data_IF_711990352827
#
_entry.id   IF_711990352827
#
_cell.length_a   1.000
_cell.length_b   1.000
_cell.length_c   1.000
_cell.angle_alpha   90.00
_cell.angle_beta   90.00
_cell.angle_gamma   90.00
#
_symmetry.space_group_name_H-M   'P 1'
#
loop_
_entity.id
_entity.type
_entity.pdbx_description
1 polymer ?
#
# COMPACT_ATOMS: atom_id res chain seq x y z
N UNK A 1 5.40 -55.75 -32.60
CA UNK A 1 4.01 -54.68 -33.30
C UNK A 1 4.05 -53.99 -32.91
N UNK A 2 4.08 -52.58 -32.78
CA UNK A 2 3.99 -51.65 -31.96
C UNK A 2 2.51 -50.93 -32.29
N UNK A 3 1.63 -50.45 -31.25
CA UNK A 3 0.14 -49.68 -31.61
C UNK A 3 0.80 -48.57 -31.44
N UNK A 4 0.20 -47.84 -32.84
CA UNK A 4 0.04 -46.23 -32.48
C UNK A 4 -1.25 -45.86 -32.24
N UNK A 5 -0.79 -44.73 -31.15
CA UNK A 5 -1.93 -43.87 -30.72
C UNK A 5 -2.06 -42.95 -31.38
N UNK A 6 -2.49 -42.23 -32.11
CA UNK A 6 -2.78 -40.90 -32.54
C UNK A 6 -3.42 -39.93 -31.79
N UNK A 7 -2.75 -38.80 -31.57
CA UNK A 7 -3.23 -37.76 -30.56
C UNK A 7 -4.31 -36.97 -31.32
N UNK A 8 -4.81 -36.62 -31.27
CA UNK A 8 -5.82 -35.62 -31.73
C UNK A 8 -5.95 -34.27 -31.26
N UNK A 9 -5.18 -33.56 -31.31
CA UNK A 9 -5.33 -31.91 -31.29
C UNK A 9 -6.84 -31.35 -31.35
N UNK A 10 -7.64 -30.92 -30.37
CA UNK A 10 -9.21 -30.37 -30.55
C UNK A 10 -8.41 -29.05 -30.31
N UNK A 11 -8.07 -27.99 -31.38
CA UNK A 11 -7.63 -26.75 -31.09
C UNK A 11 -9.28 -25.81 -31.04
N UNK A 12 -9.82 -25.27 -29.57
CA UNK A 12 -10.82 -24.53 -29.46
C UNK A 12 -10.35 -22.78 -29.66
N UNK A 13 -10.72 -22.16 -31.21
CA UNK A 13 -10.53 -21.15 -31.48
C UNK A 13 -11.73 -19.91 -30.26
N UNK A 14 -11.46 -19.47 -29.45
CA UNK A 14 -12.26 -18.54 -29.18
C UNK A 14 -11.77 -17.39 -29.66
N UNK A 15 -13.23 -16.96 -30.26
CA UNK A 15 -13.60 -15.44 -31.00
C UNK A 15 -13.66 -14.54 -29.94
N UNK A 16 -12.80 -13.55 -30.24
CA UNK A 16 -13.08 -12.67 -29.24
C UNK A 16 -14.18 -11.39 -29.72
N UNK A 17 -15.85 -11.13 -29.99
CA UNK A 17 -16.22 -10.01 -30.27
C UNK A 17 -15.90 -8.54 -29.39
N UNK A 18 -15.36 -7.75 -30.23
CA UNK A 18 -14.96 -6.65 -30.24
C UNK A 18 -16.42 -5.86 -30.10
N UNK A 19 -17.05 -5.52 -29.00
CA UNK A 19 -17.97 -3.98 -29.33
C UNK A 19 -17.96 -3.41 -29.34
N UNK A 20 -17.53 -2.29 -30.26
CA UNK A 20 -17.69 -0.47 -30.14
C UNK A 20 -18.63 -0.03 -29.49
N UNK A 21 -17.69 0.51 -28.44
CA UNK A 21 -18.77 1.72 -27.87
C UNK A 21 -18.52 2.99 -28.75
N UNK A 22 -19.57 3.52 -29.39
CA UNK A 22 -19.71 4.79 -29.99
C UNK A 22 -19.54 5.98 -28.61
N UNK A 23 -18.56 6.22 -29.13
CA UNK A 23 -18.29 7.99 -28.62
C UNK A 23 -18.86 8.73 -28.96
N UNK A 24 -19.97 9.37 -28.45
CA UNK A 24 -20.61 10.83 -28.71
C UNK A 24 -19.96 11.70 -28.19
N UNK A 25 -19.50 12.66 -29.34
CA UNK A 25 -18.93 14.01 -29.25
C UNK A 25 -19.93 14.96 -29.15
N UNK A 26 -19.45 15.48 -27.33
CA UNK A 26 -20.03 17.08 -27.08
C UNK A 26 -19.48 18.23 -27.85
N UNK A 27 -20.17 18.61 -28.28
CA UNK A 27 -19.52 20.39 -28.76
C UNK A 27 -19.46 21.06 -27.40
N UNK A 28 -17.94 21.59 -27.91
CA UNK A 28 -18.30 22.97 -26.30
C UNK A 28 -18.83 24.25 -26.58
N UNK A 29 -19.66 24.10 -25.98
CA UNK A 29 -20.74 25.16 -25.66
C UNK A 29 -19.63 26.63 -25.42
N UNK A 30 -19.47 27.77 -26.33
CA UNK A 30 -19.23 29.16 -26.30
C UNK A 30 -20.50 29.72 -25.04
N UNK A 31 -19.50 29.80 -23.53
CA UNK A 31 -19.60 31.20 -23.21
C UNK A 31 -19.23 32.58 -23.17
N UNK A 32 -20.18 33.05 -23.96
CA UNK A 32 -19.68 34.41 -24.23
C UNK A 32 -19.76 35.20 -22.77
N UNK A 33 -18.68 35.77 -22.54
CA UNK A 33 -18.17 36.80 -21.52
C UNK A 33 -19.22 38.22 -21.92
N UNK A 34 -20.25 38.20 -21.17
CA UNK A 34 -20.52 40.18 -21.36
C UNK A 34 -19.72 40.63 -20.34
N UNK A 35 -19.07 42.05 -21.13
CA UNK A 35 -18.37 43.66 -20.17
C UNK A 35 -19.14 43.99 -19.33
N UNK A 36 -19.36 43.64 -18.27
CA UNK A 36 -19.78 44.19 -17.24
C UNK A 36 -19.55 43.37 -15.61
N UNK A 37 -18.33 43.77 -15.28
CA UNK A 37 -18.14 43.96 -13.76
C UNK A 37 -16.72 44.49 -13.53
N UNK A 38 -16.34 45.62 -14.41
CA UNK A 38 -15.42 46.48 -13.46
C UNK A 38 -15.77 48.05 -12.72
N UNK A 39 -16.20 47.60 -11.97
CA UNK A 39 -16.58 49.11 -10.79
C UNK A 39 -16.71 48.29 -8.97
N UNK A 40 -15.69 47.88 -8.87
CA UNK A 40 -15.27 48.30 -7.05
C UNK A 40 -14.11 48.94 -7.13
N UNK A 41 -14.25 50.16 -7.06
CA UNK A 41 -13.23 51.15 -6.66
C UNK A 41 -12.95 51.21 -4.95
N UNK A 42 -11.19 50.97 -4.89
CA UNK A 42 -10.95 50.92 -4.07
C UNK A 42 -10.82 51.55 -2.54
N UNK A 43 -11.49 51.64 -1.74
CA UNK A 43 -10.68 53.01 -1.13
C UNK A 43 -9.33 52.87 -0.42
N UNK A 44 -8.89 54.30 -1.11
CA UNK A 44 -7.68 54.61 -0.45
C UNK A 44 -7.99 54.95 1.34
N UNK A 45 -7.45 54.59 1.73
CA UNK A 45 -7.16 54.64 3.04
C UNK A 45 -5.95 54.04 3.68
N UNK A 46 -4.84 55.61 3.15
CA UNK A 46 -3.69 55.31 4.19
C UNK A 46 -3.96 55.23 5.13
N UNK A 47 -3.87 54.36 5.89
CA UNK A 47 -3.54 53.85 7.50
C UNK A 47 -1.99 54.29 7.92
N UNK A 48 -1.46 54.87 8.79
CA UNK A 48 0.02 54.99 8.93
C UNK A 48 0.29 53.43 9.86
N UNK A 49 1.46 52.96 8.98
CA UNK A 49 1.65 52.01 10.03
C UNK A 49 2.85 52.42 10.87
N UNK A 50 2.18 52.61 12.33
CA UNK A 50 3.10 52.22 13.82
C UNK A 50 3.82 51.28 13.69
N UNK A 51 4.48 50.96 14.45
CA UNK A 51 5.66 49.98 14.77
C UNK A 51 5.22 49.03 16.00
N UNK A 52 4.08 49.00 16.06
CA UNK A 52 2.97 47.99 16.98
C UNK A 52 2.90 46.69 16.31
N UNK A 53 2.51 47.12 14.54
CA UNK A 53 1.88 46.41 13.62
C UNK A 53 3.27 45.52 13.18
N UNK A 54 4.13 46.04 13.36
CA UNK A 54 5.60 44.94 12.82
C UNK A 54 5.86 44.01 13.77
N UNK A 55 5.32 44.25 15.25
CA UNK A 55 5.83 43.43 16.50
C UNK A 55 5.03 42.25 16.41
N UNK A 56 3.62 42.76 16.33
CA UNK A 56 2.41 41.64 16.03
C UNK A 56 2.51 40.65 15.21
N UNK A 57 2.92 41.44 13.81
CA UNK A 57 3.33 39.80 13.00
C UNK A 57 4.73 39.30 13.11
N UNK A 58 5.82 39.37 13.50
CA UNK A 58 6.79 39.06 14.12
C UNK A 58 6.26 37.68 15.57
N UNK A 59 5.42 38.34 16.15
CA UNK A 59 4.80 37.24 17.17
C UNK A 59 4.10 36.11 16.45
N UNK A 60 3.14 36.81 15.53
CA UNK A 60 2.43 35.69 14.77
C UNK A 60 3.44 34.70 13.75
N UNK A 61 4.36 34.73 13.30
CA UNK A 61 5.29 34.46 12.73
C UNK A 61 5.93 33.38 13.90
N UNK A 62 6.67 33.78 15.06
CA UNK A 62 6.92 33.33 15.89
C UNK A 62 6.20 31.87 16.63
N UNK A 63 4.52 31.97 16.93
CA UNK A 63 4.21 31.43 16.92
C UNK A 63 3.56 29.79 15.71
N UNK A 64 4.27 30.30 14.60
CA UNK A 64 4.10 29.21 13.77
C UNK A 64 5.38 28.32 13.65
N UNK A 65 6.40 28.90 13.95
CA UNK A 65 8.17 28.11 13.90
C UNK A 65 8.01 27.35 15.56
N UNK A 66 7.19 27.32 16.62
CA UNK A 66 7.35 27.04 17.58
C UNK A 66 6.88 25.45 17.90
N UNK A 67 6.06 25.08 16.69
CA UNK A 67 5.25 24.06 16.85
C UNK A 67 5.90 22.42 16.13
N UNK A 68 7.27 22.95 16.13
CA UNK A 68 7.93 21.53 15.78
C UNK A 68 8.82 20.52 16.99
N UNK A 69 8.45 21.07 18.22
CA UNK A 69 9.09 20.10 19.42
C UNK A 69 7.93 19.87 20.29
N UNK A 70 6.66 19.73 20.06
CA UNK A 70 5.99 18.34 20.84
C UNK A 70 6.58 16.72 19.52
N UNK A 71 6.99 16.03 19.26
CA UNK A 71 6.97 14.54 19.24
C UNK A 71 6.52 14.61 20.44
N UNK A 72 5.24 13.58 19.80
CA UNK A 72 4.20 13.44 20.68
C UNK A 72 5.21 11.67 21.25
N UNK A 73 4.69 11.71 22.69
CA UNK A 73 6.21 10.51 23.44
C UNK A 73 5.91 9.58 22.46
N UNK A 74 7.53 9.02 22.55
CA UNK A 74 8.07 8.14 21.63
C UNK A 74 7.09 6.92 21.16
N UNK A 75 6.06 6.27 20.51
CA UNK A 75 5.60 5.55 20.63
C UNK A 75 6.81 4.68 20.34
N UNK A 76 6.44 2.95 20.85
CA UNK A 76 7.70 2.31 20.62
C UNK A 76 6.82 1.53 19.65
N UNK A 77 5.92 1.51 18.03
CA UNK A 77 5.51 1.37 17.53
C UNK A 77 5.17 2.42 16.76
N UNK A 78 5.55 1.82 15.35
CA UNK A 78 5.42 2.80 14.01
C UNK A 78 4.07 2.92 14.03
N UNK A 79 3.36 4.31 13.55
CA UNK A 79 2.14 4.62 13.67
C UNK A 79 1.61 5.23 12.21
N UNK A 80 2.69 5.27 11.08
CA UNK A 80 2.48 6.14 10.09
C UNK A 80 2.25 4.90 8.94
N UNK A 81 1.52 5.29 8.08
CA UNK A 81 1.21 4.36 6.97
C UNK A 81 2.62 3.69 5.78
N UNK A 82 2.78 2.55 5.68
CA UNK A 82 3.87 2.51 5.32
C UNK A 82 4.09 2.44 3.44
N UNK A 83 3.36 3.30 2.85
CA UNK A 83 3.59 3.38 1.50
C UNK A 83 4.23 4.55 1.07
N UNK A 84 4.34 5.67 1.87
CA UNK A 84 5.56 6.74 2.02
C UNK A 84 6.92 5.87 2.28
N UNK A 85 7.62 5.32 1.58
CA UNK A 85 9.28 4.82 1.62
C UNK A 85 9.98 6.16 3.05
N UNK A 86 10.11 6.80 2.18
CA UNK A 86 10.24 8.43 3.75
C UNK A 86 10.10 8.02 4.74
N UNK A 87 8.56 8.49 4.91
CA UNK A 87 7.61 8.47 6.06
C UNK A 87 8.13 7.32 7.07
N UNK A 88 7.85 5.82 6.15
CA UNK A 88 8.22 5.10 7.26
C UNK A 88 9.53 4.90 7.73
N UNK A 89 10.80 4.84 7.11
CA UNK A 89 11.96 4.88 7.42
C UNK A 89 12.37 6.06 8.44
N UNK A 90 11.82 7.41 7.99
CA UNK A 90 12.03 8.45 9.29
C UNK A 90 11.06 8.08 10.91
N UNK A 91 10.28 7.80 10.63
CA UNK A 91 9.47 7.41 11.59
C UNK A 91 10.17 5.85 12.15
N UNK A 92 11.12 5.08 12.15
CA UNK A 92 11.76 3.78 12.22
C UNK A 92 12.80 4.43 12.53
N UNK A 93 13.81 5.66 12.14
CA UNK A 93 14.80 6.09 12.73
C UNK A 93 14.58 6.98 13.99
N UNK A 94 13.66 7.53 14.22
CA UNK A 94 13.19 8.46 15.24
C UNK A 94 12.67 7.47 16.72
N UNK A 95 12.28 6.31 16.03
CA UNK A 95 11.76 5.43 17.29
C UNK A 95 13.40 4.52 17.97
N UNK A 96 13.98 4.43 16.63
CA UNK A 96 15.85 4.07 17.10
C UNK A 96 16.36 4.70 18.11
N UNK A 97 16.40 5.88 17.40
CA UNK A 97 16.99 7.12 18.60
C UNK A 97 16.20 7.34 19.58
N UNK A 98 15.53 7.32 19.71
CA UNK A 98 14.75 7.58 21.11
C UNK A 98 14.88 6.07 22.46
N UNK A 99 15.08 5.39 21.73
CA UNK A 99 15.70 4.18 22.30
C UNK A 99 17.02 3.99 22.84
N UNK A 100 17.45 4.07 24.29
CA UNK A 100 18.32 4.13 24.86
C UNK A 100 19.55 2.75 24.27
N UNK A 101 18.27 1.19 24.07
CA UNK A 101 19.21 0.30 23.79
C UNK A 101 19.17 -0.58 22.83
N UNK A 102 18.98 0.97 21.89
CA UNK A 102 18.84 1.02 20.07
C UNK A 102 20.75 0.04 19.99
N UNK A 103 21.03 -1.11 19.51
CA UNK A 103 21.89 -1.89 19.07
C UNK A 103 22.52 -1.39 17.27
N UNK A 104 22.75 -0.13 17.02
CA UNK A 104 23.09 0.07 15.76
C UNK A 104 23.87 -0.22 15.41
N UNK A 105 24.69 -1.66 15.40
CA UNK A 105 25.47 -2.11 15.31
C UNK A 105 24.48 -3.69 14.30
N UNK A 106 23.59 -3.46 14.84
CA UNK A 106 22.74 -4.69 13.92
C UNK A 106 21.14 -3.87 13.11
N UNK A 107 21.65 -2.30 13.47
CA UNK A 107 20.27 -1.62 12.58
C UNK A 107 20.84 -1.91 10.93
N UNK A 108 19.47 -2.39 10.31
CA UNK A 108 19.22 -2.49 9.25
C UNK A 108 18.32 -1.39 8.46
N UNK A 109 18.54 -0.39 7.65
CA UNK A 109 17.72 0.47 7.33
C UNK A 109 17.35 -0.44 5.48
N UNK A 110 18.58 -0.64 4.96
CA UNK A 110 18.29 -1.59 3.51
C UNK A 110 17.70 -2.56 3.72
N UNK A 111 17.49 -3.34 4.30
CA UNK A 111 16.41 -4.28 4.27
C UNK A 111 15.28 -4.09 4.86
N UNK A 112 15.07 -2.72 5.55
CA UNK A 112 13.56 -1.96 5.52
C UNK A 112 13.01 -1.53 4.05
N UNK A 113 14.23 -0.49 3.50
CA UNK A 113 13.79 0.04 2.28
C UNK A 113 13.96 -1.61 1.01
N UNK A 114 14.29 -2.18 1.13
CA UNK A 114 14.04 -2.91 0.00
C UNK A 114 12.42 -4.13 0.62
N UNK A 115 12.48 -3.93 1.42
CA UNK A 115 10.84 -4.29 1.96
C UNK A 115 9.53 -3.57 1.72
N UNK A 116 9.90 -1.96 1.33
CA UNK A 116 8.99 -1.13 0.97
C UNK A 116 8.43 -0.75 -0.32
N UNK A 117 9.72 -1.33 -0.88
CA UNK A 117 10.18 -1.82 -2.45
C UNK A 117 8.86 -3.10 -2.69
N UNK A 118 9.39 -3.90 -2.77
CA UNK A 118 8.60 -4.76 -2.33
C UNK A 118 7.01 -4.99 -2.26
N UNK A 119 6.52 -3.57 -0.76
CA UNK A 119 5.17 -3.45 -0.63
C UNK A 119 5.00 -2.63 -2.43
N UNK A 120 5.93 -2.30 -2.97
CA UNK A 120 5.07 -0.83 -4.07
C UNK A 120 5.05 -1.84 -4.70
N UNK A 121 6.18 -3.16 -5.61
CA UNK A 121 5.77 -3.54 -6.81
C UNK A 121 4.86 -4.58 -6.44
N UNK A 122 4.59 -5.14 -5.25
CA UNK A 122 2.99 -5.83 -5.01
C UNK A 122 2.18 -4.69 -5.31
N UNK A 123 1.84 -3.69 -4.72
CA UNK A 123 0.34 -2.89 -4.58
C UNK A 123 0.11 -2.47 -6.01
N UNK A 124 0.93 -1.64 -7.24
CA UNK A 124 0.89 -1.18 -8.13
C UNK A 124 1.36 -2.20 -8.85
N UNK A 125 2.18 -3.36 -9.12
CA UNK A 125 2.05 -3.83 -10.24
C UNK A 125 1.69 -5.26 -10.58
N UNK A 126 1.89 -6.00 -9.41
CA UNK A 126 0.83 -7.49 -9.33
C UNK A 126 -0.49 -7.03 -10.16
N UNK A 127 -0.86 -8.25 -10.87
CA UNK A 127 -1.68 -8.39 -11.48
C UNK A 127 -2.60 -10.05 -10.66
N UNK A 128 -4.05 -9.48 -9.80
CA UNK A 128 -4.75 -9.96 -8.94
C UNK A 128 -6.26 -10.15 -9.66
N UNK A 129 -5.94 -11.26 -9.51
CA UNK A 129 -7.42 -11.82 -10.07
C UNK A 129 -8.44 -12.98 -9.19
N UNK A 130 -9.42 -12.06 -8.34
CA UNK A 130 -10.15 -12.76 -7.19
C UNK A 130 -11.40 -13.51 -7.98
N UNK A 131 -11.21 -15.17 -7.33
CA UNK A 131 -12.80 -15.72 -7.30
C UNK A 131 -13.31 -16.43 -5.84
N UNK A 132 -14.47 -15.87 -5.93
CA UNK A 132 -15.29 -16.39 -4.51
C UNK A 132 -15.32 -17.59 -4.85
N UNK A 133 -14.83 -18.47 -3.40
CA UNK A 133 -14.97 -19.68 -3.25
C UNK A 133 -15.55 -20.15 -2.05
N UNK A 134 -16.37 -21.21 -1.28
CA UNK A 134 -17.31 -21.52 -0.41
C UNK A 134 -16.23 -20.90 1.01
N UNK A 135 -16.82 -20.14 1.79
CA UNK A 135 -16.36 -19.71 3.04
C UNK A 135 -15.19 -18.35 2.74
N UNK A 136 -15.03 -17.98 1.30
CA UNK A 136 -14.30 -16.94 1.69
C UNK A 136 -13.79 -16.26 -0.17
N UNK A 137 -12.48 -16.13 -0.31
CA UNK A 137 -11.70 -15.97 -1.41
C UNK A 137 -10.75 -16.85 -1.65
N UNK A 138 -9.92 -16.91 -3.00
CA UNK A 138 -9.19 -17.70 -3.69
C UNK A 138 -8.58 -16.29 -4.63
N UNK A 139 -7.25 -15.92 -4.68
CA UNK A 139 -6.77 -14.99 -5.70
C UNK A 139 -5.50 -15.66 -6.14
N UNK A 140 -5.99 -15.49 -7.77
CA UNK A 140 -4.19 -15.73 -8.57
C UNK A 140 -3.65 -14.05 -8.37
N UNK A 141 -2.06 -14.30 -7.64
CA UNK A 141 -1.31 -12.93 -7.99
C UNK A 141 -0.35 -13.27 -8.71
N UNK A 142 -0.31 -12.61 -9.83
CA UNK A 142 0.86 -13.10 -10.99
C UNK A 142 1.32 -11.61 -11.14
N UNK A 143 2.98 -11.53 -11.32
CA UNK A 143 3.86 -10.79 -12.21
C UNK A 143 4.67 -11.00 -12.42
N UNK A 144 5.64 -10.55 -12.80
CA UNK A 144 7.06 -10.86 -14.01
C UNK A 144 8.34 -9.99 -13.50
N UNK A 145 9.18 -10.69 -13.04
CA UNK A 145 10.71 -9.95 -12.82
C UNK A 145 11.25 -9.58 -11.26
N UNK A 146 10.95 -8.34 -10.88
CA UNK A 146 11.23 -7.95 -9.60
C UNK A 146 9.83 -8.26 -8.91
N UNK A 147 8.53 -7.64 -9.57
CA UNK A 147 7.09 -8.08 -9.05
C UNK A 147 7.26 -9.30 -8.87
N UNK A 148 7.47 -10.34 -9.68
CA UNK A 148 7.29 -12.10 -9.43
C UNK A 148 8.14 -11.88 -8.23
N UNK A 149 9.39 -11.45 -7.71
CA UNK A 149 10.11 -11.95 -6.95
C UNK A 149 9.37 -11.33 -5.44
N UNK A 150 8.82 -10.04 -5.35
CA UNK A 150 7.88 -9.00 -4.46
C UNK A 150 6.90 -9.96 -4.01
N UNK A 151 5.84 -10.58 -5.08
CA UNK A 151 5.23 -11.71 -4.84
C UNK A 151 5.36 -12.87 -3.89
N UNK A 152 6.59 -13.22 -4.24
CA UNK A 152 6.89 -15.11 -3.56
C UNK A 152 7.62 -14.69 -2.69
N UNK A 153 7.82 -13.17 -2.03
CA UNK A 153 8.05 -13.07 -0.68
C UNK A 153 7.16 -12.31 0.11
N UNK A 154 6.17 -11.52 -0.23
CA UNK A 154 5.35 -11.01 0.93
C UNK A 154 3.87 -11.96 1.09
N UNK A 155 3.48 -12.67 -0.03
CA UNK A 155 2.28 -13.17 -0.28
C UNK A 155 2.33 -14.15 1.19
N UNK A 156 3.20 -15.51 0.76
CA UNK A 156 3.79 -15.89 2.32
C UNK A 156 4.45 -15.71 3.58
N UNK A 157 4.50 -14.82 3.39
CA UNK A 157 5.03 -13.99 5.05
C UNK A 157 4.17 -13.20 5.36
N UNK A 158 2.72 -12.60 4.67
CA UNK A 158 1.67 -12.42 5.10
C UNK A 158 0.70 -13.48 5.70
N UNK A 159 0.35 -15.02 4.89
CA UNK A 159 -0.21 -15.93 5.27
C UNK A 159 0.10 -16.52 6.44
N UNK A 160 1.47 -16.57 7.00
CA UNK A 160 1.99 -16.55 8.12
C UNK A 160 1.16 -15.95 9.21
N UNK A 161 1.51 -14.58 8.78
CA UNK A 161 0.96 -13.02 10.21
C UNK A 161 -0.73 -13.46 10.33
N UNK A 162 -1.21 -13.46 8.89
CA UNK A 162 -3.04 -13.69 8.95
C UNK A 162 -3.34 -14.68 9.49
N UNK A 163 -2.71 -16.03 8.87
CA UNK A 163 -3.52 -17.62 9.66
C UNK A 163 -3.61 -17.45 11.37
N UNK A 164 -5.16 -17.97 11.31
CA UNK A 164 -5.21 -17.50 12.52
C UNK A 164 -6.40 -16.58 13.46
N UNK A 165 -5.91 -15.29 12.63
CA UNK A 165 -6.29 -13.91 12.49
C UNK A 165 -7.66 -13.52 12.64
N UNK A 166 -8.21 -13.39 13.79
CA UNK A 166 -9.46 -12.74 13.30
C UNK A 166 -10.46 -14.44 12.42
N UNK A 167 -10.41 -15.17 12.93
CA UNK A 167 -11.09 -16.54 12.64
C UNK A 167 -10.75 -16.96 11.35
N UNK A 168 -9.36 -15.93 10.40
CA UNK A 168 -9.24 -16.45 8.76
C UNK A 168 -8.32 -18.02 8.91
N UNK A 169 -8.59 -18.56 7.95
CA UNK A 169 -7.74 -19.88 7.50
C UNK A 169 -6.93 -18.87 6.03
N UNK A 170 -6.04 -19.14 6.09
CA UNK A 170 -4.81 -18.15 4.94
C UNK A 170 -4.52 -19.44 4.85
N UNK A 171 -4.07 -19.34 3.04
CA UNK A 171 -2.94 -20.43 2.92
C UNK A 171 -2.44 -20.24 1.41
N UNK A 172 -1.35 -20.17 1.34
CA UNK A 172 -0.62 -20.05 -0.36
C UNK A 172 -0.35 -21.14 -0.96
N UNK A 173 0.06 -21.56 -1.95
CA UNK A 173 0.61 -21.73 -3.07
C UNK A 173 0.98 -21.56 -4.14
N UNK A 174 1.97 -22.09 -4.69
CA UNK A 174 2.84 -21.91 -6.01
C UNK A 174 2.13 -21.95 -7.23
N UNK A 175 2.22 -20.51 -7.93
CA UNK A 175 1.85 -20.39 -9.58
C UNK A 175 3.20 -20.43 -10.68
N UNK A 176 3.47 -20.97 -11.72
CA UNK A 176 4.30 -20.48 -12.48
C UNK A 176 4.67 -19.30 -12.68
N UNK A 177 3.93 -17.89 -12.55
CA UNK A 177 3.96 -16.83 -12.74
C UNK A 177 3.59 -15.78 -11.29
N UNK A 178 3.64 -16.30 -9.88
CA UNK A 178 3.39 -15.97 -9.16
C UNK A 178 2.45 -16.66 -8.02
N UNK A 179 1.63 -16.72 -6.47
CA UNK A 179 1.13 -17.21 -5.96
C UNK A 179 -0.26 -17.54 -5.99
N UNK A 180 -0.96 -18.27 -5.87
CA UNK A 180 -2.62 -18.53 -5.20
C UNK A 180 -2.75 -18.21 -4.02
N UNK A 181 -3.37 -17.42 -3.67
CA UNK A 181 -3.45 -16.70 -1.89
C UNK A 181 -5.16 -17.38 -1.74
N UNK A 182 -5.35 -18.45 -0.22
CA UNK A 182 -6.50 -18.25 -0.42
C UNK A 182 -6.83 -18.36 0.90
N UNK A 183 -7.89 -17.44 1.33
CA UNK A 183 -8.23 -16.77 2.53
C UNK A 183 -9.37 -17.13 2.60
N UNK A 184 -10.22 -18.04 4.23
CA UNK A 184 -11.40 -18.20 4.25
C UNK A 184 -12.05 -17.96 5.37
N UNK A 185 -13.28 -18.18 5.78
CA UNK A 185 -13.84 -18.33 7.33
C UNK A 185 -14.30 -18.87 7.89
N UNK A 186 -14.89 -19.48 8.89
CA UNK A 186 -16.72 -20.15 9.52
C UNK A 186 -17.52 -19.16 9.31
N UNK A 187 -17.22 -17.88 9.83
CA UNK A 187 -18.23 -16.31 9.89
C UNK A 187 -18.76 -15.97 8.78
N UNK A 188 -19.90 -16.13 8.78
CA UNK A 188 -20.88 -15.59 7.77
C UNK A 188 -20.31 -14.09 7.25
N UNK A 189 -20.70 -13.26 8.77
CA UNK A 189 -19.63 -11.87 8.18
C UNK A 189 -18.45 -11.82 8.01
N UNK A 190 -17.46 -12.27 8.47
CA UNK A 190 -16.07 -12.55 7.98
C UNK A 190 -15.91 -13.40 7.10
N UNK A 191 -16.73 -13.85 5.88
CA UNK A 191 -16.47 -14.26 4.71
C UNK A 191 -16.77 -12.93 4.25
N UNK A 192 -17.87 -12.39 4.29
CA UNK A 192 -18.15 -10.68 3.40
C UNK A 192 -17.33 -10.03 3.90
N UNK A 193 -16.26 -10.11 4.89
CA UNK A 193 -15.39 -9.04 5.03
C UNK A 193 -14.05 -9.19 4.18
N UNK A 194 -13.97 -10.67 3.73
CA UNK A 194 -12.48 -11.23 3.21
C UNK A 194 -12.96 -11.10 1.45
N UNK A 195 -14.28 -10.82 1.30
CA UNK A 195 -14.77 -10.60 -0.40
C UNK A 195 -14.75 -9.20 -0.27
N UNK A 196 -15.24 -8.36 0.50
CA UNK A 196 -15.26 -7.08 0.40
C UNK A 196 -13.69 -6.53 0.52
N UNK A 197 -12.81 -7.24 0.85
CA UNK A 197 -11.30 -6.68 1.45
C UNK A 197 -10.63 -6.93 -0.17
N UNK A 198 -10.89 -7.52 -0.63
CA UNK A 198 -10.35 -8.34 -1.63
C UNK A 198 -8.81 -8.61 -1.90
N UNK A 199 -7.87 -8.49 -3.19
CA UNK A 199 -6.75 -8.29 -2.24
C UNK A 199 -5.85 -7.76 -1.63
N UNK A 200 -6.09 -6.39 -1.76
CA UNK A 200 -4.89 -5.12 -1.16
C UNK A 200 -5.56 -5.02 0.11
N UNK A 201 -6.71 -5.15 0.14
CA UNK A 201 -7.80 -5.08 1.41
C UNK A 201 -6.59 -6.35 2.56
N UNK A 202 -7.25 -7.47 2.32
CA UNK A 202 -6.36 -8.33 2.92
C UNK A 202 -5.23 -8.29 3.46
N UNK A 203 -4.12 -7.91 2.67
CA UNK A 203 -2.68 -7.57 2.55
C UNK A 203 -2.51 -6.08 3.44
N UNK A 204 -3.52 -5.01 3.32
CA UNK A 204 -3.36 -3.99 4.36
C UNK A 204 -4.03 -4.06 5.81
N UNK A 205 -4.84 -5.43 6.14
CA UNK A 205 -5.60 -4.89 6.96
C UNK A 205 -4.68 -5.89 7.91
N UNK A 206 -4.81 -5.28 9.46
CA UNK A 206 -4.10 -5.77 10.83
C UNK A 206 -2.86 -4.82 11.05
N UNK A 207 -2.78 -4.86 12.19
CA UNK A 207 -2.09 -3.76 13.02
C UNK A 207 -0.62 -4.21 12.86
N UNK A 208 -0.22 -5.31 12.31
CA UNK A 208 0.85 -6.04 12.27
C UNK A 208 2.23 -5.47 11.24
N UNK A 209 1.79 -4.33 10.02
CA UNK A 209 2.74 -3.82 9.39
C UNK A 209 3.61 -3.01 10.15
N UNK A 210 3.63 -1.63 11.05
CA UNK A 210 4.19 -1.38 11.39
C UNK A 210 5.38 -1.92 12.66
N UNK A 211 4.83 -2.79 13.50
CA UNK A 211 5.84 -3.70 14.46
C UNK A 211 6.85 -4.33 13.39
N UNK A 212 6.41 -5.21 12.33
CA UNK A 212 7.27 -5.64 11.22
C UNK A 212 8.21 -4.62 10.70
N UNK A 213 8.18 -3.78 10.03
CA UNK A 213 9.25 -2.92 9.90
C UNK A 213 10.04 -2.31 10.91
N UNK A 214 9.86 -2.22 11.72
CA UNK A 214 10.66 -2.09 13.21
C UNK A 214 11.27 -3.21 13.56
N UNK A 215 11.17 -4.19 13.64
CA UNK A 215 11.50 -5.47 13.59
C UNK A 215 12.41 -5.62 12.38
N UNK A 216 12.17 -5.77 11.18
CA UNK A 216 13.35 -5.79 10.35
C UNK A 216 14.36 -4.92 10.11
N UNK A 217 14.13 -2.99 10.47
CA UNK A 217 15.03 -2.15 11.06
C UNK A 217 15.68 -2.91 11.71
N UNK A 218 15.70 -3.06 13.13
CA UNK A 218 16.36 -3.96 14.18
C UNK A 218 17.43 -5.07 13.78
N UNK A 219 17.48 -5.53 12.83
CA UNK A 219 17.97 -6.61 12.37
C UNK A 219 17.27 -8.21 12.42
N UNK A 220 15.96 -8.01 12.99
CA UNK A 220 15.58 -9.10 13.66
C UNK A 220 14.46 -10.15 12.43
N UNK A 221 14.50 -9.76 11.42
CA UNK A 221 13.84 -10.46 10.39
C UNK A 221 14.60 -10.89 9.18
N UNK A 222 14.84 -11.87 9.02
CA UNK A 222 15.84 -12.89 7.74
C UNK A 222 14.60 -13.09 6.67
N UNK A 223 14.10 -12.21 5.76
CA UNK A 223 13.23 -13.14 4.55
C UNK A 223 13.85 -14.67 4.39
N UNK A 224 15.23 -15.19 4.52
CA UNK A 224 15.20 -16.05 3.72
C UNK A 224 14.88 -17.38 4.52
N UNK A 225 15.13 -17.36 6.04
CA UNK A 225 14.60 -18.32 6.81
C UNK A 225 13.20 -18.45 6.74
N UNK A 226 12.23 -17.67 5.95
CA UNK A 226 10.73 -17.88 5.43
C UNK A 226 10.55 -18.82 4.28
N UNK A 227 11.45 -18.85 3.53
CA UNK A 227 11.59 -20.00 2.22
C UNK A 227 11.79 -21.36 2.48
N UNK A 228 12.88 -21.62 3.33
CA UNK A 228 13.56 -22.68 3.66
C UNK A 228 12.75 -23.39 4.43
N UNK A 229 11.36 -23.63 5.36
CA UNK A 229 10.81 -24.31 6.26
C UNK A 229 9.47 -25.03 5.01
N UNK A 230 9.47 -25.22 4.01
CA UNK A 230 8.79 -26.32 3.14
C UNK A 230 9.52 -27.68 2.93
#
# INVERSE_FOLDING_TARGET
>A
MPSNHKLIALGAAIAVAVSGIALAETAPGDHQMGPDHMQHAMPSGQHPMGPDHTQEMMRQHQGMMGGHGRMHGASTTPTLPGQDAFGAIQETVCILDADPKTDWSKVDLEALRQHLIDMNEVTLKAEAVPKQIDGGLEIAVTGSGRTLVAIQRMIPAWVQMANGHEGWTARVSELTDGELLTVTATDSKEVQHIRGLGFIGLLASGSWHQPHHLAMAKGKFDHEQLVHQH
#
